data_IF_625173897709
#
_entry.id   IF_625173897709
#
_cell.length_a   1.000
_cell.length_b   1.000
_cell.length_c   1.000
_cell.angle_alpha   90.00
_cell.angle_beta   90.00
_cell.angle_gamma   90.00
#
_symmetry.space_group_name_H-M   'P 1'
#
loop_
_entity.id
_entity.type
_entity.pdbx_description
1 polymer ?
#
# COMPACT_ATOMS: atom_id res chain seq x y z
N UNK A 1 8.53 13.35 23.09
CA UNK A 1 8.83 12.12 22.68
C UNK A 1 9.44 11.79 21.07
N UNK A 2 10.52 11.14 20.87
CA UNK A 2 11.36 10.99 19.59
C UNK A 2 10.18 10.16 18.61
N UNK A 3 9.16 9.21 19.19
CA UNK A 3 8.31 9.00 18.08
C UNK A 3 7.72 10.12 17.20
N UNK A 4 7.66 11.03 18.34
CA UNK A 4 6.11 12.14 17.16
C UNK A 4 7.52 12.57 16.67
N UNK A 5 8.67 12.37 16.42
CA UNK A 5 9.36 13.81 15.90
C UNK A 5 9.92 12.93 14.49
N UNK A 6 9.95 11.73 14.56
CA UNK A 6 10.06 10.79 13.61
C UNK A 6 8.55 10.73 12.80
N UNK A 7 7.60 10.69 13.49
CA UNK A 7 6.51 10.52 12.50
C UNK A 7 6.44 12.54 12.16
N UNK A 8 6.78 13.28 12.59
CA UNK A 8 6.62 14.74 11.80
C UNK A 8 7.31 15.02 10.72
N UNK A 9 8.90 14.33 10.80
CA UNK A 9 9.85 14.10 9.96
C UNK A 9 9.68 13.13 8.68
N UNK A 10 8.67 12.04 8.73
CA UNK A 10 8.15 11.30 7.82
C UNK A 10 7.47 11.83 6.87
N UNK A 11 6.32 12.61 7.69
CA UNK A 11 5.51 13.16 6.53
C UNK A 11 5.73 14.29 5.99
N UNK A 12 6.83 14.75 6.53
CA UNK A 12 7.03 16.26 5.93
C UNK A 12 8.06 15.80 4.73
N UNK A 13 9.00 14.88 4.90
CA UNK A 13 9.47 14.12 3.76
C UNK A 13 8.46 13.28 2.88
N UNK A 14 7.57 13.20 3.20
CA UNK A 14 6.84 12.42 2.07
C UNK A 14 5.25 12.59 1.65
N UNK A 15 5.01 13.55 2.47
CA UNK A 15 3.90 14.10 2.49
C UNK A 15 3.46 15.30 1.20
N UNK A 16 4.09 15.86 0.94
CA UNK A 16 4.02 16.99 -0.43
C UNK A 16 4.10 16.13 -1.42
N UNK A 17 4.77 15.38 -1.96
CA UNK A 17 4.41 14.51 -2.91
C UNK A 17 3.62 13.03 -3.09
N UNK A 18 2.70 12.69 -1.97
CA UNK A 18 2.04 11.50 -1.31
C UNK A 18 0.46 12.14 -2.03
N UNK A 19 0.15 11.27 -3.03
CA UNK A 19 -0.55 10.68 -3.94
C UNK A 19 -2.29 10.35 -3.14
N UNK A 20 -3.42 10.77 -2.86
CA UNK A 20 -4.09 10.70 -2.46
C UNK A 20 -4.87 8.91 -2.21
N UNK A 21 -5.11 8.28 -1.36
CA UNK A 21 -5.64 6.79 -1.66
C UNK A 21 -6.24 6.53 -2.51
N UNK A 22 -6.58 6.07 -3.35
CA UNK A 22 -7.88 5.82 -4.61
C UNK A 22 -8.38 4.51 -3.89
N UNK A 23 -9.04 4.07 -3.25
CA UNK A 23 -10.43 3.22 -2.87
C UNK A 23 -10.74 2.35 -4.35
N UNK A 24 -9.95 1.62 -4.83
CA UNK A 24 -10.07 0.76 -6.07
C UNK A 24 -10.91 -0.77 -5.46
N UNK A 25 -12.33 -0.75 -5.66
CA UNK A 25 -13.05 -1.72 -5.89
C UNK A 25 -12.15 -2.53 -7.05
N UNK A 26 -11.89 -3.60 -6.40
CA UNK A 26 -10.81 -4.61 -7.75
C UNK A 26 -11.56 -5.39 -8.30
N UNK A 27 -12.42 -5.58 -9.03
CA UNK A 27 -12.90 -7.06 -9.40
C UNK A 27 -12.01 -8.42 -9.58
N UNK A 28 -12.16 -8.67 -8.47
CA UNK A 28 -10.96 -10.27 -8.03
C UNK A 28 -11.97 -11.36 -9.29
N UNK A 29 -11.58 -11.54 -10.30
CA UNK A 29 -11.99 -12.76 -10.85
C UNK A 29 -11.33 -13.64 -10.54
N UNK A 30 -12.28 -15.36 -10.49
CA UNK A 30 -11.48 -16.60 -9.90
C UNK A 30 -10.62 -17.08 -10.25
N UNK A 31 -10.19 -16.71 -11.49
CA UNK A 31 -8.58 -17.30 -12.56
C UNK A 31 -7.85 -16.18 -12.05
N UNK A 32 -7.55 -14.89 -11.77
CA UNK A 32 -6.67 -14.13 -10.87
C UNK A 32 -6.51 -14.81 -9.29
N UNK A 33 -7.24 -15.77 -8.59
CA UNK A 33 -7.12 -16.23 -7.26
C UNK A 33 -6.15 -17.23 -7.33
N UNK A 34 -6.17 -18.30 -8.10
CA UNK A 34 -5.96 -19.35 -8.83
C UNK A 34 -4.58 -19.19 -9.33
N UNK A 35 -4.45 -18.19 -9.99
CA UNK A 35 -3.08 -17.90 -10.50
C UNK A 35 -2.18 -17.05 -9.35
N UNK A 36 -2.84 -15.87 -8.48
CA UNK A 36 -1.87 -15.53 -7.36
C UNK A 36 -1.39 -16.92 -6.35
N UNK A 37 -2.67 -17.79 -6.19
CA UNK A 37 -1.57 -18.94 -4.99
C UNK A 37 -0.74 -19.96 -6.25
N UNK A 38 -0.84 -19.97 -7.29
CA UNK A 38 0.11 -20.80 -8.08
C UNK A 38 1.60 -20.02 -7.89
N UNK A 39 1.33 -18.64 -8.11
CA UNK A 39 2.65 -17.87 -7.94
C UNK A 39 3.08 -17.91 -6.86
N UNK A 40 2.56 -17.61 -5.38
CA UNK A 40 3.08 -18.11 -4.20
C UNK A 40 3.45 -19.14 -3.70
N UNK A 41 2.55 -20.20 -4.61
CA UNK A 41 3.24 -21.65 -4.42
C UNK A 41 4.65 -22.26 -4.94
N UNK A 42 5.04 -21.06 -5.54
CA UNK A 42 6.73 -21.23 -6.59
C UNK A 42 7.85 -20.78 -5.89
#
# INVERSE_FOLDING_TARGET
SELRQAIEAFVAAYGPKAKPFVWRKREVRGSQLRNTIVNLCN
#
